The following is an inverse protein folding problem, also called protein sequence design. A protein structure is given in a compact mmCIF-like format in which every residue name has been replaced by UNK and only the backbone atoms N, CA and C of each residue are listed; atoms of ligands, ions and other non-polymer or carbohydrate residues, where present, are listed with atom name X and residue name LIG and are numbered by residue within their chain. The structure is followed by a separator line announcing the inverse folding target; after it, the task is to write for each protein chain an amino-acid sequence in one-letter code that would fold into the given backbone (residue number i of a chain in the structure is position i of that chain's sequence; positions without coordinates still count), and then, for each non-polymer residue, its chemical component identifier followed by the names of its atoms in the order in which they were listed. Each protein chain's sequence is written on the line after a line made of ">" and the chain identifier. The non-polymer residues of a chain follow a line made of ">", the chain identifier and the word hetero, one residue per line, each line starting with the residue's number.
data_IF_357230576499
#
_entry.id   IF_357230576499
#
_cell.length_a   1.000
_cell.length_b   1.000
_cell.length_c   1.000
_cell.angle_alpha   90.00
_cell.angle_beta   90.00
_cell.angle_gamma   90.00
#
_symmetry.space_group_name_H-M   'P 1'
#
loop_
_entity.id
_entity.type
_entity.pdbx_description
1 polymer ?
#
# COMPACT_ATOMS: atom_id res chain seq x y z
N UNK A 1 47.69 -41.42 15.12
CA UNK A 1 47.14 -40.31 15.50
C UNK A 1 47.06 -39.16 14.41
N UNK A 2 45.76 -38.82 14.27
CA UNK A 2 45.34 -38.26 13.18
C UNK A 2 44.60 -36.70 12.76
N UNK A 3 45.43 -35.63 12.56
CA UNK A 3 45.13 -34.33 12.61
C UNK A 3 43.78 -34.28 11.53
N UNK A 4 42.78 -33.40 12.70
CA UNK A 4 41.58 -33.22 11.98
C UNK A 4 41.38 -31.83 11.51
N UNK A 5 41.96 -31.71 9.98
CA UNK A 5 41.70 -30.44 9.50
C UNK A 5 40.13 -30.12 9.41
N UNK A 6 40.13 -28.92 10.13
CA UNK A 6 38.61 -27.89 10.25
C UNK A 6 38.59 -27.25 8.66
N UNK A 7 38.22 -27.74 8.02
CA UNK A 7 37.72 -26.88 6.35
C UNK A 7 36.68 -25.84 7.00
N UNK A 8 37.31 -24.84 7.56
CA UNK A 8 35.43 -23.78 7.59
C UNK A 8 34.53 -23.90 6.28
N UNK A 9 33.51 -24.07 6.68
CA UNK A 9 32.55 -23.96 5.96
C UNK A 9 32.16 -22.67 5.71
N UNK A 10 32.86 -22.72 4.17
CA UNK A 10 31.89 -21.02 3.75
C UNK A 10 30.60 -21.48 3.32
N UNK A 11 29.97 -22.04 4.01
CA UNK A 11 28.24 -21.72 3.79
C UNK A 11 27.70 -20.07 3.48
N UNK A 12 28.05 -20.49 2.07
CA UNK A 12 26.74 -19.07 1.16
C UNK A 12 25.48 -19.48 2.20
N UNK A 13 25.16 -19.16 2.62
CA UNK A 13 23.61 -18.71 3.38
C UNK A 13 22.99 -18.03 1.80
N UNK A 14 22.20 -18.41 1.42
CA UNK A 14 21.43 -18.15 0.56
C UNK A 14 20.61 -16.94 1.32
N UNK A 15 20.67 -15.58 0.41
CA UNK A 15 19.70 -14.94 1.77
C UNK A 15 18.52 -15.06 0.98
N UNK A 16 17.63 -15.33 2.06
CA UNK A 16 16.03 -15.93 1.84
C UNK A 16 15.82 -14.44 1.16
N UNK A 17 15.57 -14.63 -0.18
CA UNK A 17 14.84 -13.66 -0.78
C UNK A 17 13.13 -12.97 -0.41
N UNK A 18 13.22 -11.97 0.81
CA UNK A 18 11.96 -12.09 0.93
C UNK A 18 11.48 -11.35 -0.55
N UNK A 19 9.99 -12.36 0.02
CA UNK A 19 8.68 -12.28 -1.11
C UNK A 19 9.17 -10.79 -1.42
N UNK A 20 8.88 -10.17 -2.85
CA UNK A 20 8.74 -8.90 -3.19
C UNK A 20 7.74 -7.74 -3.16
N UNK A 21 6.56 -8.21 -2.46
CA UNK A 21 5.17 -7.73 -2.16
C UNK A 21 5.45 -7.80 -0.84
N UNK A 22 5.95 -8.03 0.26
CA UNK A 22 6.39 -8.01 1.67
C UNK A 22 8.11 -6.98 1.55
N UNK A 23 8.93 -7.14 0.38
CA UNK A 23 9.75 -5.73 0.26
C UNK A 23 8.79 -4.31 0.63
N UNK A 24 8.02 -3.96 -0.11
CA UNK A 24 6.76 -3.07 -0.40
C UNK A 24 6.49 -2.33 0.88
N UNK A 25 5.67 -3.52 1.40
CA UNK A 25 5.16 -3.07 3.25
C UNK A 25 6.20 -2.51 3.92
N UNK A 26 7.21 -3.71 3.82
CA UNK A 26 8.34 -3.11 4.93
C UNK A 26 9.11 -1.55 4.60
N UNK A 27 9.55 -1.31 3.30
CA UNK A 27 9.54 -0.27 2.78
C UNK A 27 8.96 1.02 2.81
N UNK A 28 7.44 0.75 2.87
CA UNK A 28 6.39 1.47 3.07
C UNK A 28 6.32 1.88 4.80
N UNK A 29 6.35 0.79 5.01
CA UNK A 29 6.16 1.29 6.72
C UNK A 29 7.47 1.99 7.39
N UNK A 30 8.97 1.77 6.84
CA UNK A 30 10.17 2.44 7.57
C UNK A 30 10.32 3.26 6.73
N UNK A 31 9.71 4.36 5.37
CA UNK A 31 9.58 5.50 5.69
C UNK A 31 8.95 6.66 5.54
N UNK A 32 7.38 5.51 6.68
CA UNK A 32 6.77 6.21 7.14
C UNK A 32 7.24 6.41 8.70
N UNK A 33 8.34 6.12 9.37
CA UNK A 33 8.61 6.20 10.28
C UNK A 33 8.85 7.57 10.69
N UNK A 34 8.60 8.09 11.88
CA UNK A 34 9.51 9.51 11.93
C UNK A 34 11.06 9.72 12.02
N UNK A 35 11.67 9.20 12.34
CA UNK A 35 13.20 8.82 12.18
C UNK A 35 13.78 9.29 10.44
N UNK A 36 12.67 8.85 9.48
CA UNK A 36 12.82 9.01 8.27
C UNK A 36 12.49 10.79 7.46
N UNK A 37 11.47 11.46 8.39
CA UNK A 37 11.03 12.93 8.04
C UNK A 37 12.24 13.56 8.08
N UNK A 38 11.91 14.20 6.72
CA UNK A 38 13.09 14.86 5.75
C UNK A 38 13.96 13.90 4.77
N UNK A 39 13.70 12.81 4.81
CA UNK A 39 14.65 11.71 3.74
C UNK A 39 14.85 12.31 2.56
N UNK A 40 15.17 12.16 1.69
CA UNK A 40 15.20 11.72 0.28
C UNK A 40 14.18 11.13 -0.24
N UNK A 41 13.54 9.80 0.72
CA UNK A 41 12.64 9.15 0.10
C UNK A 41 11.36 9.63 0.68
N UNK A 42 11.40 10.29 1.78
CA UNK A 42 10.62 10.46 2.14
C UNK A 42 9.46 11.46 2.07
N UNK A 43 10.46 12.29 1.35
CA UNK A 43 10.41 13.95 0.60
C UNK A 43 9.60 13.20 -0.48
N UNK A 44 10.54 12.41 -1.79
CA UNK A 44 10.02 11.44 -3.12
C UNK A 44 8.82 10.92 -2.72
N UNK A 45 8.35 10.22 -1.74
CA UNK A 45 7.01 9.87 -1.27
C UNK A 45 5.81 10.90 -1.37
N UNK A 46 6.56 11.23 -0.34
CA UNK A 46 5.36 12.91 -0.11
C UNK A 46 4.77 14.12 -1.02
N UNK A 47 5.96 14.08 -1.99
CA UNK A 47 5.62 14.74 -3.14
C UNK A 47 4.51 14.81 -4.44
N UNK A 48 4.70 13.27 -4.16
CA UNK A 48 3.60 12.77 -5.56
C UNK A 48 2.01 12.82 -5.14
N UNK A 49 1.29 12.71 -5.89
CA UNK A 49 -0.19 12.51 -6.09
C UNK A 49 -0.18 10.71 -4.77
N UNK A 50 -1.47 10.75 -3.87
CA UNK A 50 -1.43 9.30 -3.28
C UNK A 50 -1.43 8.23 -4.02
N UNK A 51 -1.91 7.76 -5.46
CA UNK A 51 -1.69 6.55 -5.74
C UNK A 51 -0.34 7.07 -6.88
N UNK A 52 -0.18 8.00 -7.39
CA UNK A 52 1.41 7.86 -7.65
C UNK A 52 2.53 7.39 -6.94
N UNK A 53 2.40 7.85 -5.40
CA UNK A 53 3.08 7.94 -4.35
C UNK A 53 3.11 6.40 -4.34
N UNK A 54 2.45 5.77 -4.26
CA UNK A 54 2.27 4.23 -4.39
C UNK A 54 3.06 3.47 -4.98
N UNK A 55 2.70 3.92 -6.60
CA UNK A 55 3.64 3.03 -7.60
C UNK A 55 4.77 3.33 -7.48
N UNK A 56 5.35 4.67 -6.62
CA UNK A 56 6.42 4.60 -6.60
C UNK A 56 7.14 3.68 -5.65
N UNK A 57 7.15 3.95 -4.85
CA UNK A 57 6.82 2.90 -3.52
C UNK A 57 7.11 1.53 -3.75
N UNK A 58 5.68 0.92 -4.67
CA UNK A 58 5.93 -0.16 -5.22
C UNK A 58 7.42 -0.46 -5.92
N UNK A 59 7.45 0.23 -6.85
CA UNK A 59 9.02 0.11 -7.76
C UNK A 59 10.17 0.46 -6.79
N UNK A 60 10.44 1.45 -6.04
CA UNK A 60 11.46 1.78 -5.41
C UNK A 60 11.92 0.61 -4.51
N UNK A 61 10.93 -0.48 -4.06
CA UNK A 61 11.01 -1.47 -3.58
C UNK A 61 11.20 -2.47 -3.67
N UNK A 62 11.18 -2.50 -5.00
CA UNK A 62 11.36 -3.92 -6.15
C UNK A 62 10.19 -4.57 -6.18
N UNK A 63 8.95 -4.48 -5.69
CA UNK A 63 8.01 -5.33 -5.80
C UNK A 63 7.09 -5.32 -7.12
N UNK A 64 7.59 -4.36 -7.68
CA UNK A 64 7.12 -4.37 -9.02
C UNK A 64 8.15 -3.65 -10.13
N UNK A 65 8.14 -4.21 -11.22
CA UNK A 65 9.30 -4.56 -12.47
C UNK A 65 9.15 -3.22 -13.26
N UNK A 66 10.62 -2.52 -13.79
CA UNK A 66 10.35 -1.26 -14.73
C UNK A 66 9.70 -1.05 -15.32
N UNK A 67 8.88 -2.32 -15.92
CA UNK A 67 7.89 -2.39 -17.58
C UNK A 67 6.71 -2.17 -17.02
N UNK A 68 6.32 -2.62 -15.38
CA UNK A 68 5.02 -2.19 -14.41
C UNK A 68 4.70 -1.12 -14.03
N UNK A 69 6.08 -0.76 -13.78
CA UNK A 69 6.01 1.08 -13.26
C UNK A 69 5.93 2.14 -14.39
N UNK A 70 6.27 1.89 -15.94
CA UNK A 70 6.12 2.39 -16.94
C UNK A 70 4.47 2.07 -17.15
N UNK A 71 3.65 1.14 -17.34
CA UNK A 71 2.43 0.85 -16.90
C UNK A 71 1.60 1.77 -16.23
N UNK A 72 1.80 1.70 -14.85
CA UNK A 72 1.18 2.46 -14.11
C UNK A 72 1.49 4.39 -13.77
N UNK A 73 2.82 4.87 -13.88
CA UNK A 73 3.35 5.64 -13.56
C UNK A 73 2.71 6.55 -14.39
N UNK A 74 2.02 7.93 -14.01
CA UNK A 74 1.14 8.74 -14.49
C UNK A 74 0.10 8.55 -15.21
N UNK A 75 -0.56 7.37 -15.23
CA UNK A 75 -1.37 6.39 -16.01
C UNK A 75 -2.85 6.06 -15.04
N UNK A 76 -2.41 6.14 -13.77
CA UNK A 76 -3.25 5.85 -12.78
C UNK A 76 -4.36 6.92 -12.43
N UNK A 77 -5.81 7.07 -12.56
CA UNK A 77 -6.07 8.35 -12.01
C UNK A 77 -7.31 7.71 -11.65
N UNK A 78 -8.52 8.84 -11.42
CA UNK A 78 -9.99 8.55 -10.33
C UNK A 78 -10.65 7.98 -11.51
N UNK A 79 -10.58 7.84 -13.18
CA UNK A 79 -11.62 6.92 -14.23
C UNK A 79 -10.41 5.92 -14.50
N UNK A 80 -9.33 5.74 -14.69
CA UNK A 80 -8.41 4.58 -14.96
C UNK A 80 -7.65 4.21 -14.22
N UNK A 81 -8.41 3.30 -13.27
CA UNK A 81 -7.67 2.37 -12.13
C UNK A 81 -6.98 0.64 -12.41
N UNK A 82 -8.21 0.34 -13.30
CA UNK A 82 -8.37 -1.06 -13.64
C UNK A 82 -7.32 -2.02 -13.83
N UNK A 83 -5.85 -1.38 -13.97
CA UNK A 83 -5.17 -1.91 -13.99
C UNK A 83 -3.41 -2.08 -12.86
N UNK A 84 -4.65 -1.51 -11.59
CA UNK A 84 -3.62 -1.30 -10.73
C UNK A 84 -4.65 -1.87 -9.39
N UNK A 85 -5.65 -1.08 -8.90
CA UNK A 85 -6.94 -1.73 -8.32
C UNK A 85 -8.26 -1.49 -8.57
N UNK A 86 -9.21 -2.17 -8.76
CA UNK A 86 -10.73 -2.03 -9.39
C UNK A 86 -11.63 -2.72 -7.96
N UNK A 87 -12.65 -1.69 -8.50
CA UNK A 87 -14.12 -2.26 -7.38
C UNK A 87 -14.59 -3.89 -7.93
N UNK A 88 -13.63 -4.65 -8.90
CA UNK A 88 -13.68 -5.72 -9.36
C UNK A 88 -12.78 -7.18 -8.53
N UNK A 89 -12.06 -6.11 -7.62
CA UNK A 89 -11.02 -6.65 -6.94
C UNK A 89 -11.38 -7.03 -5.57
N UNK A 90 -10.72 -7.82 -4.32
CA UNK A 90 -11.32 -8.25 -3.17
C UNK A 90 -11.89 -6.92 -2.15
N UNK A 91 -13.20 -6.86 -1.82
CA UNK A 91 -13.33 -5.50 -1.08
C UNK A 91 -12.74 -5.98 0.47
N UNK A 92 -12.58 -4.92 1.12
CA UNK A 92 -12.12 -4.73 2.14
C UNK A 92 -13.62 -3.95 3.07
N UNK A 93 -14.37 -4.97 3.40
CA UNK A 93 -15.99 -4.09 3.55
C UNK A 93 -15.53 -4.05 5.31
N UNK A 94 -15.14 -4.42 6.31
CA UNK A 94 -14.92 -4.32 7.01
C UNK A 94 -13.73 -4.05 8.13
N UNK A 95 -13.64 -3.42 9.86
CA UNK A 95 -12.48 -3.46 10.50
C UNK A 95 -11.82 -4.87 10.32
N UNK A 96 -12.54 -6.17 10.21
CA UNK A 96 -12.10 -7.15 10.65
C UNK A 96 -11.12 -7.88 8.84
N UNK A 97 -11.83 -7.36 8.20
CA UNK A 97 -11.43 -7.59 6.71
C UNK A 97 -9.88 -6.83 6.70
N UNK A 98 -9.86 -5.70 7.33
CA UNK A 98 -8.67 -4.62 7.16
C UNK A 98 -7.52 -5.17 7.78
N UNK A 99 -8.25 -6.18 8.54
CA UNK A 99 -7.07 -6.64 9.43
C UNK A 99 -6.04 -7.78 9.30
N UNK A 100 -7.08 -8.47 7.99
CA UNK A 100 -6.36 -9.68 7.08
C UNK A 100 -6.19 -9.12 5.61
N UNK A 101 -6.04 -8.02 5.30
CA UNK A 101 -5.94 -7.65 4.51
C UNK A 101 -4.54 -8.07 4.17
N UNK A 102 -3.82 -8.31 3.08
CA UNK A 102 -2.58 -9.11 2.84
C UNK A 102 -1.51 -8.10 3.05
N UNK A 103 -0.22 -7.95 3.39
CA UNK A 103 0.65 -7.54 3.22
C UNK A 103 1.44 -7.00 1.92
N UNK A 104 1.65 -6.13 1.40
CA UNK A 104 2.06 -5.72 -0.09
C UNK A 104 0.94 -5.87 -1.04
N UNK A 105 -0.23 -5.59 -0.65
CA UNK A 105 -0.96 -5.28 -1.70
C UNK A 105 -1.34 -3.41 -1.88
N UNK A 106 -1.52 -3.44 -3.24
CA UNK A 106 -2.79 -2.15 -3.49
C UNK A 106 -3.81 -1.85 -3.16
N UNK A 107 -4.38 -0.59 -2.13
CA UNK A 107 -5.39 -0.69 -1.40
C UNK A 107 -5.94 0.85 -2.33
N UNK A 108 -7.12 0.47 -2.89
CA UNK A 108 -7.62 2.08 -3.33
C UNK A 108 -9.36 2.29 -2.48
N UNK A 109 -9.65 3.54 -2.46
CA UNK A 109 -10.61 3.93 -1.70
C UNK A 109 -11.30 4.80 -3.00
N UNK A 110 -12.42 4.24 -2.73
CA UNK A 110 -14.01 3.81 -4.06
C UNK A 110 -14.98 4.88 -3.74
N UNK A 111 -15.18 5.90 -4.63
CA UNK A 111 -16.73 6.91 -4.65
C UNK A 111 -17.58 5.83 -5.35
N UNK A 112 -18.73 5.05 -4.59
CA UNK A 112 -19.58 4.48 -5.38
C UNK A 112 -21.23 4.78 -5.94
N UNK A 113 -21.10 6.02 -5.96
CA UNK A 113 -22.08 7.43 -6.14
C UNK A 113 -22.65 7.30 -7.14
N UNK A 114 -22.03 6.55 -8.02
CA UNK A 114 -22.19 6.24 -9.87
C UNK A 114 -21.44 4.67 -9.52
N UNK A 115 -22.86 3.48 -9.67
CA UNK A 115 -22.45 2.52 -9.56
C UNK A 115 -21.68 1.80 -10.51
N UNK A 116 -22.47 2.47 -12.18
CA UNK A 116 -21.38 2.22 -13.51
C UNK A 116 -20.41 2.91 -13.47
N UNK A 117 -20.41 3.95 -13.16
CA UNK A 117 -18.89 4.48 -13.20
C UNK A 117 -18.03 4.94 -11.67
N UNK A 118 -17.71 3.55 -11.29
CA UNK A 118 -17.12 4.26 -9.83
C UNK A 118 -15.79 4.91 -10.41
N UNK A 119 -15.27 5.71 -8.88
CA UNK A 119 -14.24 6.74 -8.77
C UNK A 119 -13.04 6.51 -7.98
N UNK A 120 -11.89 6.19 -8.51
CA UNK A 120 -10.70 5.62 -7.40
C UNK A 120 -10.68 7.05 -7.19
N UNK A 121 -10.35 7.65 -4.98
CA UNK A 121 -10.47 8.23 -4.83
C UNK A 121 -8.72 9.05 -3.70
N UNK A 122 -8.70 7.62 -3.57
CA UNK A 122 -7.07 7.38 -2.73
C UNK A 122 -6.87 5.92 -3.01
N UNK A 123 -5.15 5.65 -2.55
CA UNK A 123 -4.69 4.52 -2.67
C UNK A 123 -3.36 4.44 -1.97
N UNK A 124 -3.40 3.43 -0.58
CA UNK A 124 -2.09 3.16 0.03
C UNK A 124 -1.98 1.86 -0.09
N UNK A 125 -0.44 1.55 0.14
CA UNK A 125 -0.22 0.24 0.07
C UNK A 125 -0.15 -0.89 1.50
N UNK A 126 -1.14 -1.38 2.10
CA UNK A 126 -1.16 -2.73 2.71
C UNK A 126 0.17 -3.45 3.59
N UNK A 127 0.04 -2.77 4.60
CA UNK A 127 1.59 -2.70 5.42
C UNK A 127 1.33 -3.86 6.57
N UNK A 128 -0.01 -4.47 6.60
CA UNK A 128 -0.40 -5.54 7.27
C UNK A 128 -1.32 -4.94 8.92
N UNK A 129 -1.90 -6.18 9.90
CA UNK A 129 -2.39 -6.01 10.95
C UNK A 129 -3.79 -4.71 10.84
N UNK A 130 -4.13 -4.59 9.82
CA UNK A 130 -4.90 -3.50 9.55
C UNK A 130 -4.13 -2.02 9.29
N UNK A 131 -3.05 -2.05 9.03
CA UNK A 131 -2.07 -0.66 8.73
C UNK A 131 -2.34 -0.50 7.18
N UNK A 132 -2.25 0.25 6.47
CA UNK A 132 -1.70 0.79 5.28
C UNK A 132 -0.69 2.25 5.39
N UNK A 133 0.04 2.26 4.17
CA UNK A 133 0.94 3.19 4.18
C UNK A 133 0.65 4.18 2.78
N UNK A 134 0.91 5.40 2.64
CA UNK A 134 0.33 6.62 1.67
C UNK A 134 0.66 8.05 2.09
N UNK A 135 0.16 8.88 0.64
CA UNK A 135 0.42 9.75 1.06
C UNK A 135 -0.99 10.64 0.40
N UNK A 136 -0.82 11.74 1.39
CA UNK A 136 -2.13 13.30 1.24
C UNK A 136 -3.34 12.17 2.04
N UNK A 137 -3.07 11.02 2.90
CA UNK A 137 -4.47 11.25 3.13
C UNK A 137 -5.84 11.67 4.08
N UNK A 138 -5.49 12.90 4.01
CA UNK A 138 -6.68 13.69 4.58
C UNK A 138 -7.92 13.47 3.37
N UNK A 139 -7.59 13.06 2.15
CA UNK A 139 -8.64 12.06 0.96
C UNK A 139 -9.47 11.68 1.40
N UNK A 140 -8.61 10.76 2.69
CA UNK A 140 -9.82 9.71 3.49
C UNK A 140 -10.62 9.70 4.78
N UNK A 141 -9.99 10.86 4.78
CA UNK A 141 -10.45 11.77 6.56
C UNK A 141 -9.72 11.17 7.82
N UNK A 142 -8.60 10.49 7.29
CA UNK A 142 -7.62 10.39 8.08
C UNK A 142 -6.30 10.89 7.92
N UNK A 143 -5.06 11.05 8.43
CA UNK A 143 -3.69 11.83 8.20
C UNK A 143 -3.78 13.04 7.88
N UNK A 144 -2.49 13.11 7.26
CA UNK A 144 -2.01 14.43 6.90
C UNK A 144 -2.70 14.70 5.22
N UNK A 145 -2.49 16.12 4.94
CA UNK A 145 -2.77 16.57 3.55
C UNK A 145 -1.75 16.46 3.05
N UNK A 146 -0.63 16.30 3.37
CA UNK A 146 1.13 15.98 2.80
C UNK A 146 1.73 15.31 3.85
N UNK A 147 2.06 14.32 3.59
CA UNK A 147 3.12 13.01 4.57
C UNK A 147 2.96 12.08 3.90
N UNK A 148 4.06 11.28 3.73
CA UNK A 148 3.99 9.77 3.43
C UNK A 148 4.22 9.09 4.93
N UNK A 149 2.54 8.49 5.39
CA UNK A 149 2.08 8.09 7.00
C UNK A 149 1.55 6.31 6.74
N UNK A 150 2.15 5.66 7.81
CA UNK A 150 1.42 4.53 7.48
C UNK A 150 0.18 4.41 8.69
N UNK A 151 -0.87 4.39 8.38
CA UNK A 151 -2.18 4.72 9.69
C UNK A 151 -2.95 3.32 10.09
N UNK A 152 -3.31 3.06 10.59
CA UNK A 152 -4.09 2.22 11.53
C UNK A 152 -5.79 2.90 10.76
N UNK A 153 -5.38 1.83 9.76
CA UNK A 153 -6.98 2.09 8.99
C UNK A 153 -8.32 1.10 9.42
N UNK A 154 -7.95 0.00 10.34
CA UNK A 154 -8.57 -0.80 10.77
C UNK A 154 -9.48 0.14 12.13
N UNK A 155 -8.50 0.45 12.65
CA UNK A 155 -9.06 1.21 13.91
C UNK A 155 -9.46 2.95 13.89
N UNK A 156 -8.94 3.39 12.71
CA UNK A 156 -8.81 4.87 12.76
C UNK A 156 -10.25 5.69 11.50
N UNK A 157 -10.49 4.66 10.58
CA UNK A 157 -11.57 4.71 9.81
C UNK A 157 -12.87 4.28 10.23
N UNK A 158 -14.16 5.18 10.34
CA UNK A 158 -15.26 5.18 10.62
C UNK A 158 -16.10 4.18 9.97
N UNK A 159 -15.66 2.65 10.36
CA UNK A 159 -16.31 1.68 9.48
C UNK A 159 -18.37 1.85 9.50
N UNK A 160 -18.85 1.35 8.69
CA UNK A 160 -19.99 1.23 8.88
C UNK A 160 -20.85 -0.12 8.58
N UNK A 161 -21.98 -0.71 9.56
CA UNK A 161 -22.42 -1.62 9.92
C UNK A 161 -22.35 -2.43 8.79
N UNK A 162 -22.97 -2.06 6.98
CA UNK A 162 -23.36 -2.47 6.00
C UNK A 162 -21.95 -2.54 5.29
N UNK A 163 -20.81 -2.24 5.39
CA UNK A 163 -19.50 -2.03 4.85
C UNK A 163 -19.09 -0.82 4.20
N UNK A 164 -17.82 -0.71 4.68
CA UNK A 164 -17.25 0.65 3.88
C UNK A 164 -16.94 1.67 5.06
N UNK A 165 -16.82 2.80 4.71
CA UNK A 165 -16.50 3.81 5.80
C UNK A 165 -16.90 5.30 5.35
N UNK A 166 -17.30 5.72 6.39
CA UNK A 166 -17.43 7.23 6.20
C UNK A 166 -16.32 8.41 6.54
N UNK A 167 -16.24 9.48 5.87
CA UNK A 167 -15.03 10.48 6.42
C UNK A 167 -16.10 11.20 7.26
N UNK A 168 -14.85 12.61 8.57
CA UNK A 168 -15.67 13.08 9.39
C UNK A 168 -16.19 14.06 8.06
N UNK A 169 -17.81 14.62 8.80
CA UNK A 169 -18.04 15.49 8.08
C UNK A 169 -18.91 15.07 6.49
N UNK A 170 -18.65 14.25 5.96
CA UNK A 170 -19.56 13.31 4.86
C UNK A 170 -20.92 12.82 5.23
N UNK A 171 -21.58 12.41 3.98
CA UNK A 171 -22.54 11.19 4.28
C UNK A 171 -22.62 9.99 3.42
N UNK A 172 -21.18 10.32 1.96
CA UNK A 172 -20.82 9.00 1.41
C UNK A 172 -20.05 7.79 2.28
N UNK A 173 -20.68 6.78 1.88
CA UNK A 173 -19.96 5.32 2.39
C UNK A 173 -19.13 5.08 1.33
N UNK A 174 -17.80 5.61 1.49
CA UNK A 174 -16.81 4.68 0.49
C UNK A 174 -16.23 3.41 0.82
N UNK A 175 -16.23 2.88 -0.37
CA UNK A 175 -15.75 1.58 -0.30
C UNK A 175 -14.45 0.86 -0.71
N UNK A 176 -13.46 0.04 -0.07
CA UNK A 176 -11.93 -0.32 0.23
C UNK A 176 -12.30 -1.25 -1.01
N UNK A 177 -11.23 -1.78 -1.42
CA UNK A 177 -10.99 -2.91 -2.57
C UNK A 177 -8.82 -2.73 -2.41
N UNK A 178 -8.72 -4.16 -2.41
CA UNK A 178 -7.56 -4.71 -2.60
C UNK A 178 -6.89 -5.47 -3.75
N UNK A 179 -5.58 -5.06 -4.08
CA UNK A 179 -5.34 -5.87 -5.29
C UNK A 179 -3.89 -6.38 -4.66
N UNK A 180 -3.72 -7.47 -4.81
CA UNK A 180 -2.29 -8.35 -4.10
C UNK A 180 -1.34 -7.76 -5.56
N UNK A 181 0.28 -7.50 -5.16
CA UNK A 181 1.04 -7.29 -6.34
C UNK A 181 1.18 -8.37 -7.14
N UNK A 182 1.45 -8.67 -8.24
CA UNK A 182 1.98 -9.80 -9.20
C UNK A 182 2.75 -9.96 -8.83
N UNK A 183 2.39 -11.26 -8.57
CA UNK A 183 3.84 -12.25 -7.85
C UNK A 183 4.54 -12.63 -9.66
N UNK A 184 5.74 -12.20 -9.81
CA UNK A 184 6.18 -12.33 -10.99
C UNK A 184 6.89 -13.36 -11.67
#
# INVERSE_FOLDING_TARGET
>A
MQWFNFKRNTGGAARQTVPPHLNAAEYARHYADQSQFGSAEFMSLSGEICWDAVVLCAHKSGAISQAKYNQLWYKVFDKQYKHFVSPDDTEISTMADMLRAPQGCFIGFFSMRDAAAPRLLHAMIGTGAGFAAGNKNACIGVGGAVGWENLNLARDLRWQPDGGFVRPGDTEVLRIFYRPFPVG
#
